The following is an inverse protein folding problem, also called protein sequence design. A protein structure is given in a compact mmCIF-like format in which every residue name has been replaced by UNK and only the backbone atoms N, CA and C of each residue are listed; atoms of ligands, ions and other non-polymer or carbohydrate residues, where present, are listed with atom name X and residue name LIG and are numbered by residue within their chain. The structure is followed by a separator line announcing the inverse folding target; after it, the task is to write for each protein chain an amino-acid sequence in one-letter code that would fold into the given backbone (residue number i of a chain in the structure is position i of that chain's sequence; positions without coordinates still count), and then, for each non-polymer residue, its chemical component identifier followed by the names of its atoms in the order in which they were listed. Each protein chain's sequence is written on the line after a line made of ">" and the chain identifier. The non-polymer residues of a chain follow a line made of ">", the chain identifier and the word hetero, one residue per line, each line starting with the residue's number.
data_IF_812627274907
#
_entry.id   IF_812627274907
#
_cell.length_a   1.000
_cell.length_b   1.000
_cell.length_c   1.000
_cell.angle_alpha   90.00
_cell.angle_beta   90.00
_cell.angle_gamma   90.00
#
_symmetry.space_group_name_H-M   'P 1'
#
loop_
_entity.id
_entity.type
_entity.pdbx_description
1 polymer ?
#
# COMPACT_ATOMS: atom_id res chain seq x y z
N UNK A 1 26.05 3.76 -5.92
CA UNK A 1 25.77 2.71 -6.81
C UNK A 1 25.17 2.62 -8.06
N UNK A 2 25.85 2.41 -9.45
CA UNK A 2 25.77 2.17 -10.75
C UNK A 2 24.16 1.56 -10.33
N UNK A 3 23.39 2.02 -11.14
CA UNK A 3 22.16 1.21 -11.53
C UNK A 3 22.11 0.60 -12.74
N UNK A 4 22.14 -0.79 -13.05
CA UNK A 4 21.90 -1.95 -14.14
C UNK A 4 20.56 -2.14 -14.48
N UNK A 5 20.30 -2.81 -15.86
CA UNK A 5 19.25 -2.94 -16.44
C UNK A 5 19.27 -4.35 -15.96
N UNK A 6 18.06 -4.78 -15.67
CA UNK A 6 17.69 -6.08 -15.22
C UNK A 6 18.13 -6.47 -13.56
N UNK A 7 18.51 -5.40 -12.75
CA UNK A 7 18.22 -5.27 -11.45
C UNK A 7 16.78 -5.41 -10.83
N UNK A 8 17.00 -6.40 -9.34
CA UNK A 8 15.40 -6.74 -9.19
C UNK A 8 15.94 -5.72 -7.75
N UNK A 9 14.72 -5.37 -6.86
CA UNK A 9 14.87 -5.30 -5.82
C UNK A 9 13.43 -5.63 -5.32
N UNK A 10 12.89 -7.12 -3.80
CA UNK A 10 11.81 -6.91 -2.87
C UNK A 10 11.64 -6.88 -1.47
N UNK A 11 10.54 -6.19 -1.70
CA UNK A 11 9.95 -6.12 0.01
C UNK A 11 8.70 -6.98 0.10
N UNK A 12 8.10 -7.02 1.58
CA UNK A 12 7.09 -8.06 1.83
C UNK A 12 6.62 -6.83 3.27
N UNK A 13 5.35 -6.68 3.08
CA UNK A 13 4.93 -6.69 4.41
C UNK A 13 3.49 -6.86 4.77
N UNK A 14 2.95 -7.03 6.16
CA UNK A 14 1.71 -7.05 6.19
C UNK A 14 1.14 -6.01 6.96
N UNK A 15 -0.18 -5.47 6.46
CA UNK A 15 -0.86 -4.50 6.83
C UNK A 15 -1.80 -4.72 7.66
N UNK A 16 -1.45 -4.78 8.87
CA UNK A 16 -2.93 -4.67 10.41
C UNK A 16 -3.58 -3.73 10.49
N UNK A 17 -4.33 -3.89 11.30
CA UNK A 17 -5.56 -2.73 11.20
C UNK A 17 -4.77 -1.35 12.09
N UNK A 18 -3.53 -1.20 12.63
CA UNK A 18 -2.88 -0.11 13.11
C UNK A 18 -2.29 0.55 11.89
N UNK A 19 -1.84 -0.16 11.01
CA UNK A 19 -1.11 0.52 9.73
C UNK A 19 -2.25 0.69 8.79
N UNK A 20 -3.73 0.56 8.97
CA UNK A 20 -5.12 1.23 8.22
C UNK A 20 -5.37 2.02 8.74
N UNK A 21 -5.81 1.90 10.21
CA UNK A 21 -6.04 3.13 11.43
C UNK A 21 -4.92 4.49 10.84
N UNK A 22 -3.49 4.37 10.92
CA UNK A 22 -2.44 5.19 10.84
C UNK A 22 -2.95 5.79 9.64
N UNK A 23 -2.97 5.49 8.38
CA UNK A 23 -3.27 5.95 7.11
C UNK A 23 -4.26 6.71 6.81
N UNK A 24 -5.90 5.93 7.37
CA UNK A 24 -6.99 6.94 7.89
C UNK A 24 -6.53 8.51 8.47
N UNK A 25 -5.83 8.15 9.61
CA UNK A 25 -5.72 9.62 10.28
C UNK A 25 -4.87 10.43 9.57
N UNK A 26 -3.92 10.06 8.51
CA UNK A 26 -3.06 10.69 7.96
C UNK A 26 -3.96 11.36 6.76
N UNK A 27 -4.51 10.41 5.69
CA UNK A 27 -5.18 10.79 4.53
C UNK A 27 -6.42 11.82 4.93
N UNK A 28 -7.24 11.29 5.95
CA UNK A 28 -8.49 11.30 6.34
C UNK A 28 -9.78 10.66 5.77
N UNK A 29 -9.15 9.13 5.26
CA UNK A 29 -10.05 8.58 3.95
C UNK A 29 -10.38 7.40 5.16
N UNK A 30 -11.17 7.84 5.39
CA UNK A 30 -12.32 6.77 6.79
C UNK A 30 -13.80 6.40 6.20
N UNK A 31 -13.45 5.65 5.04
CA UNK A 31 -14.67 4.97 4.06
C UNK A 31 -14.84 3.85 4.75
N UNK A 32 -15.74 3.47 5.61
CA UNK A 32 -16.30 2.06 6.21
C UNK A 32 -15.93 0.80 5.79
N UNK A 33 -15.71 0.80 4.33
CA UNK A 33 -14.93 -0.42 3.44
C UNK A 33 -13.60 -0.87 4.03
N UNK A 34 -12.75 0.01 5.05
CA UNK A 34 -11.79 -0.31 5.49
C UNK A 34 -11.71 -0.57 6.72
N UNK A 35 -12.65 -0.43 7.16
CA UNK A 35 -12.78 -0.86 8.92
C UNK A 35 -13.74 -1.80 9.70
N UNK A 36 -15.13 -1.64 9.25
CA UNK A 36 -16.26 -1.59 9.44
C UNK A 36 -16.83 -3.17 9.11
N UNK A 37 -16.95 -4.36 9.82
CA UNK A 37 -16.93 -5.68 9.33
C UNK A 37 -18.65 -5.48 8.58
N UNK A 38 -18.96 -5.03 9.45
CA UNK A 38 -20.70 -5.10 9.32
C UNK A 38 -20.90 -4.61 8.20
N UNK A 39 -20.25 -2.83 7.74
CA UNK A 39 -20.36 -2.47 6.24
C UNK A 39 -19.72 -3.07 5.12
N UNK A 40 -18.29 -4.02 5.65
CA UNK A 40 -17.74 -4.38 4.74
C UNK A 40 -18.38 -6.05 4.15
N UNK A 41 -19.11 -6.94 4.98
CA UNK A 41 -19.85 -7.82 4.48
C UNK A 41 -20.89 -7.71 3.72
N UNK A 42 -21.77 -6.55 3.17
CA UNK A 42 -22.29 -6.13 2.66
C UNK A 42 -21.88 -5.28 0.83
N UNK A 43 -20.45 -5.42 0.86
CA UNK A 43 -20.18 -5.20 -0.16
C UNK A 43 -19.47 -6.43 -0.95
N UNK A 44 -18.78 -6.21 -2.04
CA UNK A 44 -18.24 -7.04 -2.82
C UNK A 44 -17.17 -8.26 -2.16
N UNK A 45 -16.37 -7.26 -1.24
CA UNK A 45 -14.73 -7.67 -0.47
C UNK A 45 -15.24 -8.65 0.59
N UNK A 46 -16.96 -8.14 1.40
CA UNK A 46 -17.21 -9.25 2.34
C UNK A 46 -16.89 -9.38 3.70
N UNK A 47 -15.63 -8.41 3.95
CA UNK A 47 -14.29 -8.53 4.94
C UNK A 47 -13.73 -7.01 4.72
N UNK A 48 -12.99 -5.99 6.05
CA UNK A 48 -12.67 -4.65 5.68
C UNK A 48 -10.93 -4.75 4.71
N UNK A 49 -10.75 -4.10 3.80
CA UNK A 49 -9.80 -4.28 2.73
C UNK A 49 -9.03 -2.77 3.46
N UNK A 50 -7.78 -3.08 3.49
CA UNK A 50 -6.57 -2.03 2.73
C UNK A 50 -6.73 -1.07 1.54
N UNK A 51 -6.53 0.00 1.96
CA UNK A 51 -6.79 0.71 1.18
C UNK A 51 -5.42 0.86 0.56
N UNK A 52 -5.91 0.66 -1.52
CA UNK A 52 -4.95 0.31 -2.51
C UNK A 52 -3.75 1.28 -2.19
N UNK A 53 -4.07 3.23 -2.26
CA UNK A 53 -2.67 4.30 -2.07
C UNK A 53 -1.46 3.54 -0.93
N UNK A 54 -2.34 2.93 0.66
CA UNK A 54 -1.37 2.64 1.28
C UNK A 54 -0.61 1.36 1.14
N UNK A 55 -0.91 0.28 -0.15
CA UNK A 55 -0.55 -0.82 -0.12
C UNK A 55 0.99 -0.32 -1.35
N UNK A 56 0.79 1.08 -2.29
CA UNK A 56 1.34 1.85 -3.03
C UNK A 56 2.43 2.00 -2.21
N UNK A 57 2.40 2.62 -0.95
CA UNK A 57 3.70 3.03 0.14
C UNK A 57 4.89 2.19 -0.17
N UNK A 58 4.77 1.03 -0.54
CA UNK A 58 5.76 -0.17 0.02
C UNK A 58 6.39 -0.51 -1.54
N UNK A 59 6.09 0.50 -2.99
CA UNK A 59 6.93 0.50 -3.30
C UNK A 59 7.78 1.91 -3.48
N UNK A 60 7.42 2.92 -2.64
CA UNK A 60 7.86 3.92 -2.57
C UNK A 60 9.07 3.85 -1.33
N UNK A 61 8.72 3.27 -0.41
CA UNK A 61 9.93 2.50 0.60
C UNK A 61 11.36 1.76 -0.08
N UNK A 62 10.72 1.11 -1.14
CA UNK A 62 11.84 0.43 -1.97
C UNK A 62 12.66 1.51 -2.71
N UNK A 63 12.07 2.56 -3.63
CA UNK A 63 12.86 3.23 -4.27
C UNK A 63 13.71 3.87 -3.54
N UNK A 64 13.21 4.95 -2.04
CA UNK A 64 13.92 5.33 -1.35
C UNK A 64 15.06 4.44 -1.21
N UNK A 65 14.80 3.42 -0.45
CA UNK A 65 15.78 2.81 0.94
C UNK A 65 16.73 1.44 0.42
N UNK A 66 16.06 0.79 -1.05
CA UNK A 66 17.08 -0.17 -2.13
C UNK A 66 16.91 -0.20 -3.03
N UNK A 67 16.60 0.19 -4.13
CA UNK A 67 16.70 0.62 -5.97
C UNK A 67 15.42 1.44 -6.35
N UNK A 68 16.30 2.53 -6.88
CA UNK A 68 17.41 2.68 -6.66
C UNK A 68 18.16 3.68 -5.79
N UNK A 69 17.53 3.48 -4.71
CA UNK A 69 17.92 3.69 -2.94
C UNK A 69 17.98 4.98 -2.96
N UNK A 70 19.05 5.89 -1.49
CA UNK A 70 18.95 7.11 -1.16
C UNK A 70 18.90 8.15 -2.08
N UNK A 71 18.69 9.09 -2.02
CA UNK A 71 18.77 9.88 -3.30
C UNK A 71 17.93 10.17 -4.19
N UNK A 72 17.10 9.32 -4.34
CA UNK A 72 16.02 8.65 -5.55
C UNK A 72 14.88 10.00 -5.07
N UNK A 73 14.40 10.09 -6.66
CA UNK A 73 12.90 11.20 -6.69
C UNK A 73 11.65 10.47 -6.96
N UNK A 74 10.49 10.24 -6.46
CA UNK A 74 9.36 9.58 -7.36
C UNK A 74 9.17 10.53 -8.17
N UNK A 75 9.01 10.45 -9.81
CA UNK A 75 8.31 11.63 -10.69
C UNK A 75 7.20 11.21 -10.96
N UNK A 76 6.78 9.44 -11.37
CA UNK A 76 5.65 9.42 -11.64
C UNK A 76 4.83 8.09 -11.51
N UNK A 77 4.30 7.46 -11.44
CA UNK A 77 3.41 6.10 -11.94
C UNK A 77 2.14 6.30 -12.21
N UNK A 78 1.86 4.93 -12.95
CA UNK A 78 0.41 4.31 -13.15
C UNK A 78 0.29 3.17 -12.50
N UNK A 79 -0.73 3.11 -11.72
CA UNK A 79 -1.23 2.03 -10.93
C UNK A 79 -3.05 1.39 -11.15
N UNK A 80 -3.33 0.07 -11.27
CA UNK A 80 -4.32 -0.74 -11.25
C UNK A 80 -4.19 -1.63 -10.09
N UNK A 81 -5.22 -0.91 -9.12
CA UNK A 81 -5.93 -2.10 -8.31
C UNK A 81 -6.79 -3.20 -9.15
N UNK A 82 -5.60 -4.43 -8.86
CA UNK A 82 -6.76 -5.61 -10.01
C UNK A 82 -7.25 -6.25 -8.75
N UNK A 83 -6.80 -6.27 -7.25
CA UNK A 83 -7.32 -7.58 -5.95
C UNK A 83 -7.18 -6.15 -5.09
N UNK A 84 -8.38 -6.75 -4.05
CA UNK A 84 -8.33 -6.44 -2.77
C UNK A 84 -6.88 -6.84 -1.76
N UNK A 85 -6.38 -6.31 -1.29
CA UNK A 85 -5.37 -6.81 0.13
C UNK A 85 -6.20 -6.83 1.06
N UNK A 86 -6.30 -7.72 1.90
CA UNK A 86 -7.02 -8.19 2.89
C UNK A 86 -5.84 -7.86 4.70
N UNK A 87 -6.38 -7.66 5.54
CA UNK A 87 -5.69 -7.51 6.53
C UNK A 87 -4.94 -8.52 6.91
N UNK A 88 -4.21 -8.41 7.35
CA UNK A 88 -2.60 -10.09 8.30
C UNK A 88 -2.65 -10.07 6.51
#
# INVERSE_FOLDING_TARGET
>A
MEIKVGQKATAKRIFDADAVKAYAALTGDNNPVHFDPDFASTTIFKKPIVHGPLVITLITTMFANKLPGPGSVYLSHDVKYMLAVYYG
#
